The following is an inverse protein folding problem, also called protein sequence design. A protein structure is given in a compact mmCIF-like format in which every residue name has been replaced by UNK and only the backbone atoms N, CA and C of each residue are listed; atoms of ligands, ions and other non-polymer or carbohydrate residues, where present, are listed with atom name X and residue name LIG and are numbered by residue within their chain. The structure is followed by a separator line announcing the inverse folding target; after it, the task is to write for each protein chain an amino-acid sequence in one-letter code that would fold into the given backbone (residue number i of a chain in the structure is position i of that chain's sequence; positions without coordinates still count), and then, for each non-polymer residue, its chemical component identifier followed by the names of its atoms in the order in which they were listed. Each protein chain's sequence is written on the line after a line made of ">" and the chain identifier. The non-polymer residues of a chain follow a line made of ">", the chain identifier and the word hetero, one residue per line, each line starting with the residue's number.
data_IF_631923308372
#
_entry.id   IF_631923308372
#
_cell.length_a   1.000
_cell.length_b   1.000
_cell.length_c   1.000
_cell.angle_alpha   90.00
_cell.angle_beta   90.00
_cell.angle_gamma   90.00
#
_symmetry.space_group_name_H-M   'P 1'
#
loop_
_entity.id
_entity.type
_entity.pdbx_description
1 polymer ?
#
# COMPACT_ATOMS: atom_id res chain seq x y z
N UNK A 1 -17.12 -45.31 -22.76
CA UNK A 1 -18.28 -44.10 -23.61
C UNK A 1 -19.39 -44.02 -22.35
N UNK A 2 -18.57 -42.19 -22.65
CA UNK A 2 -19.25 -41.28 -21.05
C UNK A 2 -20.61 -40.77 -21.87
N UNK A 3 -21.72 -41.17 -21.26
CA UNK A 3 -22.91 -40.74 -21.14
C UNK A 3 -23.25 -38.76 -21.54
N UNK A 4 -23.89 -38.63 -22.19
CA UNK A 4 -23.38 -36.91 -22.64
C UNK A 4 -24.51 -36.33 -21.96
N UNK A 5 -25.05 -36.31 -21.02
CA UNK A 5 -25.88 -35.13 -20.07
C UNK A 5 -26.31 -34.25 -21.07
N UNK A 6 -27.55 -34.47 -21.19
CA UNK A 6 -28.41 -33.27 -21.81
C UNK A 6 -29.20 -32.50 -20.82
N UNK A 7 -29.74 -31.04 -20.96
CA UNK A 7 -30.16 -30.20 -20.22
C UNK A 7 -31.05 -29.14 -21.22
N UNK A 8 -32.41 -29.32 -20.68
CA UNK A 8 -32.89 -27.81 -21.39
C UNK A 8 -33.12 -26.90 -21.33
N UNK A 9 -32.77 -25.81 -21.87
CA UNK A 9 -32.93 -24.22 -21.38
C UNK A 9 -34.22 -23.93 -20.91
N UNK A 10 -34.23 -23.25 -20.07
CA UNK A 10 -35.51 -22.52 -19.28
C UNK A 10 -35.98 -21.42 -20.54
N UNK A 11 -35.13 -20.59 -21.03
CA UNK A 11 -35.61 -19.77 -21.68
C UNK A 11 -36.20 -19.95 -23.38
N UNK A 12 -35.48 -21.01 -24.02
CA UNK A 12 -35.70 -21.18 -25.29
C UNK A 12 -36.03 -22.77 -25.56
N UNK A 13 -36.24 -23.64 -24.57
CA UNK A 13 -36.70 -24.78 -24.27
C UNK A 13 -36.15 -25.94 -25.75
N UNK A 14 -34.49 -25.71 -25.76
CA UNK A 14 -33.84 -26.44 -26.39
C UNK A 14 -32.80 -27.53 -25.59
N UNK A 15 -33.28 -28.58 -25.93
CA UNK A 15 -32.81 -29.67 -25.34
C UNK A 15 -31.30 -30.07 -25.58
N UNK A 16 -29.71 -29.42 -25.26
CA UNK A 16 -28.99 -29.38 -25.73
C UNK A 16 -27.81 -30.16 -24.92
N UNK A 17 -26.42 -30.17 -25.16
CA UNK A 17 -25.52 -30.88 -24.56
C UNK A 17 -25.20 -29.99 -23.01
N UNK A 18 -24.82 -30.54 -21.94
CA UNK A 18 -25.46 -30.05 -20.57
C UNK A 18 -23.25 -29.09 -20.03
N UNK A 19 -22.76 -29.99 -20.73
CA UNK A 19 -21.00 -29.80 -20.81
C UNK A 19 -20.92 -28.74 -21.75
N UNK A 20 -20.76 -28.13 -22.10
CA UNK A 20 -20.59 -27.18 -23.34
C UNK A 20 -21.19 -25.98 -23.42
N UNK A 21 -22.50 -26.11 -23.36
CA UNK A 21 -23.71 -25.18 -23.49
C UNK A 21 -24.38 -24.36 -22.32
N UNK A 22 -23.86 -24.54 -21.04
CA UNK A 22 -24.22 -23.86 -19.86
C UNK A 22 -23.30 -23.06 -19.12
N UNK A 23 -23.19 -22.29 -18.71
CA UNK A 23 -22.27 -21.56 -17.58
C UNK A 23 -21.88 -22.35 -16.58
N UNK A 24 -20.98 -22.25 -16.09
CA UNK A 24 -20.96 -22.73 -14.16
C UNK A 24 -21.52 -21.52 -13.26
N UNK A 25 -21.95 -22.05 -12.23
CA UNK A 25 -22.68 -20.66 -11.65
C UNK A 25 -22.42 -20.98 -9.80
N UNK A 26 -22.02 -20.13 -9.42
CA UNK A 26 -21.85 -20.14 -7.68
C UNK A 26 -23.02 -20.29 -6.98
N UNK A 27 -24.21 -19.43 -7.71
CA UNK A 27 -25.26 -19.59 -7.34
C UNK A 27 -26.09 -21.08 -7.34
N UNK A 28 -26.41 -21.36 -5.92
CA UNK A 28 -26.76 -22.68 -5.26
C UNK A 28 -28.51 -22.37 -5.46
N UNK A 29 -29.11 -21.77 -5.17
CA UNK A 29 -30.37 -20.77 -5.20
C UNK A 29 -30.79 -21.02 -6.68
N UNK A 30 -30.03 -20.81 -7.69
CA UNK A 30 -30.46 -21.38 -9.31
C UNK A 30 -30.62 -22.18 -9.92
N UNK A 31 -29.19 -23.05 -8.89
CA UNK A 31 -28.59 -24.16 -9.98
C UNK A 31 -28.50 -25.41 -8.76
N UNK A 32 -29.61 -26.06 -8.85
CA UNK A 32 -28.52 -27.66 -8.28
C UNK A 32 -27.57 -27.98 -8.79
N UNK A 33 -27.06 -28.41 -9.81
CA UNK A 33 -26.69 -28.95 -10.84
C UNK A 33 -25.22 -28.24 -10.67
N UNK A 34 -25.00 -26.94 -9.97
CA UNK A 34 -23.57 -25.68 -10.35
C UNK A 34 -23.43 -25.29 -11.94
N UNK A 35 -24.75 -25.69 -12.55
CA UNK A 35 -24.77 -24.85 -13.51
C UNK A 35 -25.97 -23.86 -14.43
N UNK A 36 -25.58 -23.48 -14.80
CA UNK A 36 -27.29 -21.95 -15.02
C UNK A 36 -28.12 -23.22 -16.15
N UNK A 37 -29.52 -22.89 -15.33
CA UNK A 37 -30.43 -23.38 -16.29
C UNK A 37 -30.62 -22.55 -17.45
N UNK A 38 -30.10 -21.02 -18.38
CA UNK A 38 -30.10 -20.57 -19.18
C UNK A 38 -28.97 -21.09 -19.90
N UNK A 39 -29.17 -21.11 -21.62
CA UNK A 39 -28.04 -21.14 -22.12
C UNK A 39 -27.09 -20.28 -22.43
N UNK A 40 -25.74 -20.71 -23.22
CA UNK A 40 -24.65 -19.43 -23.23
C UNK A 40 -25.55 -18.75 -24.25
N UNK A 41 -26.13 -19.08 -25.26
CA UNK A 41 -26.59 -18.26 -26.60
C UNK A 41 -27.30 -17.17 -25.77
N UNK A 42 -28.82 -17.85 -25.62
CA UNK A 42 -29.63 -16.45 -24.37
C UNK A 42 -29.02 -16.05 -23.35
N UNK A 43 -28.17 -16.12 -22.93
CA UNK A 43 -27.12 -15.38 -21.95
C UNK A 43 -26.69 -14.07 -22.59
N UNK A 44 -26.27 -14.45 -23.53
CA UNK A 44 -25.43 -13.50 -25.22
C UNK A 44 -26.40 -12.40 -25.46
N UNK A 45 -27.76 -12.76 -25.91
CA UNK A 45 -29.04 -12.12 -26.55
C UNK A 45 -29.16 -11.08 -25.19
N UNK A 46 -29.26 -11.30 -23.97
CA UNK A 46 -29.64 -10.69 -22.87
C UNK A 46 -28.57 -9.86 -22.42
N UNK A 47 -27.50 -9.58 -23.15
CA UNK A 47 -26.60 -8.64 -22.73
C UNK A 47 -26.11 -7.50 -23.62
N UNK A 48 -26.16 -6.32 -23.07
CA UNK A 48 -25.55 -5.35 -23.87
C UNK A 48 -24.22 -4.85 -23.63
N UNK A 49 -23.69 -4.95 -24.76
CA UNK A 49 -21.83 -4.17 -24.89
C UNK A 49 -21.47 -2.62 -24.48
N UNK A 50 -22.52 -2.23 -25.21
CA UNK A 50 -22.55 -0.79 -24.72
C UNK A 50 -22.95 -0.64 -23.28
N UNK A 51 -23.74 -1.25 -22.39
CA UNK A 51 -23.66 -0.74 -20.71
C UNK A 51 -23.13 -2.05 -20.13
N UNK A 52 -22.16 -1.59 -19.44
CA UNK A 52 -21.41 -2.41 -18.55
C UNK A 52 -22.42 -2.72 -17.47
N UNK A 53 -23.37 -2.42 -16.90
CA UNK A 53 -24.65 -2.56 -15.73
C UNK A 53 -24.99 -3.91 -16.32
N UNK A 54 -25.46 -4.28 -17.86
CA UNK A 54 -25.74 -5.34 -17.94
C UNK A 54 -25.17 -6.76 -17.71
N UNK A 55 -23.95 -6.27 -17.92
CA UNK A 55 -23.45 -7.19 -17.80
C UNK A 55 -22.61 -7.80 -16.35
N UNK A 56 -23.00 -6.78 -15.10
CA UNK A 56 -23.05 -6.95 -13.46
C UNK A 56 -24.21 -7.50 -13.47
N UNK A 57 -25.28 -7.14 -13.63
CA UNK A 57 -26.50 -7.52 -13.27
C UNK A 57 -26.33 -9.27 -13.84
N UNK A 58 -25.97 -9.67 -14.10
CA UNK A 58 -25.56 -11.23 -14.95
C UNK A 58 -24.76 -11.61 -14.36
N UNK A 59 -23.46 -11.15 -14.13
CA UNK A 59 -22.67 -12.00 -12.86
C UNK A 59 -23.27 -11.85 -11.76
N UNK A 60 -24.18 -10.82 -11.32
CA UNK A 60 -24.92 -10.72 -9.87
C UNK A 60 -25.55 -11.67 -9.66
N UNK A 61 -26.64 -12.09 -10.85
CA UNK A 61 -27.22 -13.79 -10.68
C UNK A 61 -26.20 -15.14 -10.60
N UNK A 62 -25.49 -14.93 -11.76
CA UNK A 62 -24.44 -15.87 -11.71
C UNK A 62 -23.61 -16.17 -10.05
N UNK A 63 -23.90 -15.14 -9.42
CA UNK A 63 -22.54 -15.41 -8.23
C UNK A 63 -21.27 -15.54 -8.72
N UNK A 64 -20.61 -14.88 -9.67
CA UNK A 64 -19.25 -14.20 -10.01
C UNK A 64 -18.84 -13.10 -9.99
N UNK A 65 -17.97 -13.10 -9.31
CA UNK A 65 -16.75 -11.80 -9.21
C UNK A 65 -16.67 -11.16 -10.36
N UNK A 66 -16.71 -9.77 -10.64
CA UNK A 66 -16.46 -8.88 -11.98
C UNK A 66 -14.84 -8.29 -11.48
N UNK A 67 -13.82 -8.85 -12.66
CA UNK A 67 -12.65 -8.45 -12.01
C UNK A 67 -12.17 -7.89 -13.51
N UNK A 68 -11.68 -6.54 -12.97
CA UNK A 68 -11.54 -5.32 -13.99
C UNK A 68 -10.40 -6.33 -15.16
N UNK A 69 -9.11 -6.29 -14.68
CA UNK A 69 -8.51 -6.46 -15.36
C UNK A 69 -8.25 -8.21 -16.29
N UNK A 70 -8.97 -8.95 -15.95
CA UNK A 70 -9.77 -10.03 -16.98
C UNK A 70 -10.79 -9.98 -17.69
N UNK A 71 -11.60 -8.31 -17.73
CA UNK A 71 -12.65 -7.65 -18.35
C UNK A 71 -11.59 -7.12 -19.66
N UNK A 72 -10.49 -6.29 -19.34
CA UNK A 72 -10.07 -5.43 -20.34
C UNK A 72 -8.85 -6.44 -20.79
N UNK A 73 -8.80 -7.74 -20.62
CA UNK A 73 -8.15 -8.82 -21.81
C UNK A 73 -8.91 -9.38 -22.50
N UNK A 74 -10.33 -9.95 -22.24
CA UNK A 74 -11.59 -10.22 -22.40
C UNK A 74 -11.90 -9.13 -23.61
N UNK A 75 -11.86 -8.01 -23.75
CA UNK A 75 -12.10 -7.13 -24.77
C UNK A 75 -10.94 -6.87 -25.67
N UNK A 76 -10.06 -6.85 -25.34
CA UNK A 76 -8.67 -6.99 -26.24
C UNK A 76 -8.60 -8.49 -27.15
N UNK A 77 -9.20 -9.82 -26.47
CA UNK A 77 -9.43 -10.76 -27.42
C UNK A 77 -10.61 -10.75 -29.16
N UNK A 78 -10.17 -11.57 -29.96
CA UNK A 78 -10.35 -11.56 -31.48
C UNK A 78 -12.09 -12.25 -31.10
N UNK A 79 -12.40 -13.00 -29.82
CA UNK A 79 -13.30 -13.91 -29.56
C UNK A 79 -14.16 -13.63 -28.93
N UNK A 80 -15.51 -14.21 -28.36
CA UNK A 80 -16.36 -13.72 -27.70
C UNK A 80 -16.32 -13.07 -26.21
N UNK A 81 -16.41 -11.84 -26.25
CA UNK A 81 -15.70 -10.99 -25.02
C UNK A 81 -16.54 -11.70 -23.60
N UNK A 82 -17.63 -12.09 -23.21
CA UNK A 82 -18.33 -12.49 -22.00
C UNK A 82 -17.97 -14.07 -21.85
N UNK A 83 -17.70 -15.00 -22.83
CA UNK A 83 -17.29 -16.31 -23.26
C UNK A 83 -15.49 -16.39 -22.55
N UNK A 84 -14.79 -15.53 -23.05
CA UNK A 84 -13.45 -15.38 -22.69
C UNK A 84 -13.45 -14.74 -21.48
N UNK A 85 -14.26 -13.76 -20.68
CA UNK A 85 -14.48 -13.44 -19.55
C UNK A 85 -14.41 -14.61 -18.60
N UNK A 86 -15.78 -15.20 -19.01
CA UNK A 86 -16.12 -16.69 -17.81
C UNK A 86 -14.85 -17.75 -17.52
N UNK A 87 -14.53 -17.50 -18.63
CA UNK A 87 -13.36 -18.85 -18.90
C UNK A 87 -11.98 -18.13 -18.22
N UNK A 88 -12.08 -17.10 -17.94
CA UNK A 88 -10.52 -16.43 -17.29
C UNK A 88 -11.00 -16.76 -15.72
N UNK A 89 -12.12 -16.04 -15.39
CA UNK A 89 -12.49 -16.39 -14.14
C UNK A 89 -12.52 -17.76 -13.13
N UNK A 90 -13.28 -19.15 -14.60
CA UNK A 90 -13.50 -20.36 -14.15
C UNK A 90 -12.09 -21.07 -14.14
N UNK A 91 -10.97 -20.92 -15.34
CA UNK A 91 -9.98 -21.42 -15.11
C UNK A 91 -8.37 -21.54 -13.92
N UNK A 92 -8.62 -20.00 -13.63
CA UNK A 92 -7.52 -20.10 -12.31
C UNK A 92 -7.70 -20.32 -11.36
N UNK A 93 -7.18 -20.84 -10.65
CA UNK A 93 -6.97 -21.34 -9.33
C UNK A 93 -7.28 -20.32 -8.32
N UNK A 94 -6.67 -19.27 -8.19
CA UNK A 94 -6.66 -18.47 -7.49
C UNK A 94 -8.14 -17.38 -7.39
N UNK A 95 -9.34 -17.19 -8.35
CA UNK A 95 -10.58 -17.26 -8.26
C UNK A 95 -11.23 -18.21 -8.00
N UNK A 96 -11.00 -19.71 -7.09
CA UNK A 96 -11.82 -20.55 -6.87
C UNK A 96 -12.55 -19.93 -5.48
N UNK A 97 -13.86 -20.67 -4.99
CA UNK A 97 -14.74 -19.93 -4.40
C UNK A 97 -15.00 -18.53 -4.15
N UNK A 98 -14.27 -17.81 -5.06
CA UNK A 98 -14.89 -15.97 -5.46
C UNK A 98 -16.15 -15.90 -5.67
N UNK A 99 -16.86 -15.35 -5.28
CA UNK A 99 -18.74 -14.90 -5.46
C UNK A 99 -18.82 -13.17 -5.76
N UNK A 100 -19.58 -12.77 -6.24
CA UNK A 100 -20.02 -11.42 -6.64
C UNK A 100 -19.02 -10.30 -5.93
N UNK A 101 -19.49 -10.53 -4.10
CA UNK A 101 -18.56 -9.76 -3.43
C UNK A 101 -17.56 -9.50 -3.74
N UNK A 102 -16.62 -10.33 -4.15
CA UNK A 102 -15.06 -10.09 -4.54
C UNK A 102 -14.46 -9.13 -5.94
N UNK A 103 -15.56 -8.51 -6.16
CA UNK A 103 -15.54 -7.45 -7.50
C UNK A 103 -14.42 -6.60 -7.38
N UNK A 104 -13.99 -6.60 -8.27
CA UNK A 104 -12.79 -5.54 -8.29
C UNK A 104 -13.58 -4.92 -9.93
N UNK A 105 -13.53 -3.83 -9.53
CA UNK A 105 -13.97 -2.84 -10.93
C UNK A 105 -13.49 -1.50 -11.47
N UNK A 106 -12.43 -1.67 -10.65
CA UNK A 106 -11.35 -0.73 -11.18
C UNK A 106 -10.35 -1.33 -11.44
N UNK A 107 -9.02 -0.65 -12.23
CA UNK A 107 -7.53 -1.59 -11.96
C UNK A 107 -6.94 -0.61 -10.42
N UNK A 108 -6.73 -2.45 -10.07
CA UNK A 108 -5.92 -1.84 -8.43
C UNK A 108 -4.58 -1.73 -9.06
N UNK A 109 -4.27 -0.95 -8.80
CA UNK A 109 -2.87 -0.60 -8.85
C UNK A 109 -2.25 -1.27 -7.61
N UNK A 110 -1.33 -2.50 -7.72
CA UNK A 110 -0.44 -3.01 -6.98
C UNK A 110 -0.21 -2.00 -6.25
N UNK A 111 -0.41 -1.57 -4.91
CA UNK A 111 0.38 -1.34 -4.16
C UNK A 111 -0.57 -2.19 -3.06
N UNK A 112 0.82 -2.68 -2.11
CA UNK A 112 0.91 -3.67 -1.34
C UNK A 112 0.15 -2.89 0.21
N UNK A 113 -1.06 -3.00 0.62
CA UNK A 113 -1.64 -3.69 2.03
C UNK A 113 -2.23 -2.34 2.65
N UNK A 114 -3.23 -2.79 2.45
CA UNK A 114 -4.07 -2.64 4.23
C UNK A 114 -4.43 -0.78 4.25
N UNK A 115 -5.51 -0.48 3.62
CA UNK A 115 -6.63 -0.07 5.15
C UNK A 115 -8.07 0.11 4.08
N UNK A 116 -8.86 -0.41 4.62
CA UNK A 116 -10.31 -0.36 3.89
C UNK A 116 -10.46 1.34 3.81
N UNK A 117 -11.00 1.77 2.20
CA UNK A 117 -11.69 2.56 1.93
C UNK A 117 -12.42 2.17 0.87
N UNK A 118 -14.05 2.11 1.16
CA UNK A 118 -14.94 1.67 0.65
C UNK A 118 -15.18 3.13 -0.09
N UNK A 119 -15.04 3.28 -1.59
CA UNK A 119 -15.62 4.43 -2.14
C UNK A 119 -16.58 4.50 -3.31
N UNK A 120 -17.98 3.78 -2.78
CA UNK A 120 -18.86 4.26 -3.39
C UNK A 120 -19.59 5.05 -2.91
N UNK A 121 -19.65 6.77 -3.37
CA UNK A 121 -20.65 7.30 -4.30
C UNK A 121 -20.19 8.26 -4.72
N UNK A 122 -21.56 9.40 -5.77
CA UNK A 122 -21.41 10.46 -6.04
C UNK A 122 -20.02 10.80 -6.82
N UNK A 123 -19.89 11.04 -7.99
CA UNK A 123 -19.02 12.11 -9.09
C UNK A 123 -18.49 13.65 -7.66
N UNK A 124 -19.69 14.06 -6.98
CA UNK A 124 -19.63 15.29 -5.88
C UNK A 124 -18.75 14.78 -4.99
N UNK A 125 -18.60 13.38 -4.67
CA UNK A 125 -17.10 13.93 -3.26
C UNK A 125 -16.31 13.95 -3.84
N UNK A 126 -16.00 13.33 -4.89
CA UNK A 126 -14.70 13.09 -5.57
C UNK A 126 -14.35 14.68 -5.67
N UNK A 127 -15.12 15.71 -6.27
CA UNK A 127 -14.78 16.89 -6.35
C UNK A 127 -14.40 17.68 -5.13
N UNK A 128 -14.96 17.47 -3.78
CA UNK A 128 -14.73 18.20 -2.84
C UNK A 128 -13.35 17.72 -2.65
N UNK A 129 -13.00 16.03 -2.76
CA UNK A 129 -11.45 15.80 -1.89
C UNK A 129 -10.30 16.50 -3.01
N UNK A 130 -11.07 17.31 -4.10
CA UNK A 130 -10.07 17.53 -5.06
C UNK A 130 -9.46 19.39 -4.48
N UNK A 131 -10.56 19.69 -4.39
CA UNK A 131 -10.76 21.21 -3.66
C UNK A 131 -10.54 20.59 -2.32
N UNK A 132 -10.06 19.93 -1.76
CA UNK A 132 -8.89 20.19 -0.71
C UNK A 132 -7.80 20.21 -0.71
N UNK A 133 -7.40 18.92 -1.58
CA UNK A 133 -6.18 18.88 -2.43
C UNK A 133 -5.37 19.70 -2.84
N UNK A 134 -6.22 20.38 -3.81
CA UNK A 134 -5.46 21.56 -4.76
C UNK A 134 -5.91 22.98 -4.56
N UNK A 135 -6.73 23.30 -3.17
CA UNK A 135 -7.26 24.67 -2.83
C UNK A 135 -8.49 25.06 -3.63
N UNK A 136 -9.48 25.73 -2.99
CA UNK A 136 -10.56 26.11 -3.17
C UNK A 136 -10.49 27.25 -4.27
N UNK A 137 -11.26 27.63 -5.15
CA UNK A 137 -11.72 28.99 -5.83
C UNK A 137 -11.40 28.30 -7.89
N UNK A 138 -11.20 26.79 -7.82
CA UNK A 138 -10.99 26.88 -9.57
C UNK A 138 -12.42 25.96 -9.70
N UNK A 139 -12.73 26.63 -10.86
CA UNK A 139 -13.83 25.95 -11.95
C UNK A 139 -13.28 24.38 -11.15
N UNK A 140 -14.88 23.72 -11.63
CA UNK A 140 -14.74 22.33 -11.23
C UNK A 140 -14.64 21.51 -12.38
N UNK A 141 -14.16 21.56 -13.84
CA UNK A 141 -13.75 21.15 -14.99
C UNK A 141 -12.10 21.36 -14.61
N UNK A 142 -11.80 21.99 -13.72
CA UNK A 142 -9.96 22.14 -13.88
C UNK A 142 -9.48 21.24 -12.67
N UNK A 143 -10.25 20.70 -11.70
CA UNK A 143 -9.85 20.08 -10.77
C UNK A 143 -9.15 18.87 -11.36
N UNK A 144 -10.28 18.29 -12.31
CA UNK A 144 -10.13 16.65 -12.67
C UNK A 144 -8.73 16.77 -13.55
N UNK A 145 -8.65 18.46 -14.15
CA UNK A 145 -7.45 18.20 -15.24
C UNK A 145 -5.82 18.53 -14.21
N UNK A 146 -6.37 18.97 -12.97
CA UNK A 146 -5.34 18.76 -12.16
C UNK A 146 -4.71 17.55 -11.69
N UNK A 147 -5.48 16.75 -11.31
CA UNK A 147 -5.44 15.53 -10.74
C UNK A 147 -4.72 14.85 -11.75
N UNK A 148 -5.05 14.54 -13.03
CA UNK A 148 -4.95 13.92 -14.11
C UNK A 148 -3.43 14.03 -14.51
N UNK A 149 -3.07 15.07 -14.16
CA UNK A 149 -1.75 15.88 -14.48
C UNK A 149 -0.69 15.54 -13.46
N UNK A 150 -1.34 15.41 -12.18
CA UNK A 150 -0.75 15.26 -10.84
C UNK A 150 0.12 13.55 -10.67
N UNK A 151 -1.44 12.78 -11.58
CA UNK A 151 -1.10 11.21 -11.39
C UNK A 151 -0.09 11.08 -12.58
N UNK A 152 0.17 11.59 -13.22
CA UNK A 152 1.09 11.89 -14.58
C UNK A 152 2.57 11.82 -14.23
N UNK A 153 2.95 12.91 -13.50
CA UNK A 153 4.11 13.43 -12.83
C UNK A 153 4.29 12.63 -11.77
N UNK A 154 3.65 12.29 -10.89
CA UNK A 154 3.78 11.58 -9.06
C UNK A 154 4.65 10.34 -9.59
N UNK A 155 4.70 9.75 -10.62
CA UNK A 155 5.64 8.22 -10.65
C UNK A 155 6.95 8.83 -11.04
N UNK A 156 7.53 9.83 -11.75
CA UNK A 156 8.44 10.44 -11.81
C UNK A 156 9.21 10.98 -11.01
N UNK A 157 8.66 11.25 -10.06
CA UNK A 157 9.16 12.02 -8.69
C UNK A 157 9.02 10.96 -7.65
N UNK A 158 10.48 10.94 -6.52
CA UNK A 158 10.64 10.61 -5.58
C UNK A 158 10.02 11.95 -4.46
N UNK A 159 8.97 12.02 -3.88
CA UNK A 159 8.36 13.10 -2.62
C UNK A 159 8.90 12.38 -1.36
N UNK A 160 10.14 13.33 -1.03
CA UNK A 160 10.73 12.69 -0.01
C UNK A 160 9.75 13.75 1.28
N UNK A 161 9.39 14.89 1.18
CA UNK A 161 9.13 15.61 2.24
C UNK A 161 7.93 16.33 1.62
N UNK A 162 6.47 16.14 2.67
CA UNK A 162 5.47 17.11 2.11
C UNK A 162 5.61 18.72 1.29
N UNK A 163 7.01 19.44 1.84
CA UNK A 163 7.37 20.65 0.59
C UNK A 163 7.10 19.82 -0.22
N UNK A 164 8.30 18.53 -1.25
CA UNK A 164 8.04 18.46 -2.31
C UNK A 164 6.87 17.92 -3.26
N UNK A 165 5.57 17.13 -2.16
CA UNK A 165 4.11 17.63 -2.44
C UNK A 165 3.54 18.47 -2.76
N UNK A 166 3.85 19.83 -1.80
CA UNK A 166 2.95 20.26 -2.18
C UNK A 166 3.70 21.20 -3.59
N UNK A 167 4.59 21.56 -3.73
CA UNK A 167 5.39 21.66 -4.81
C UNK A 167 5.21 21.05 -6.40
N UNK A 168 4.90 20.17 -6.08
CA UNK A 168 4.20 19.04 -7.01
C UNK A 168 3.00 19.32 -7.44
N UNK A 169 2.36 19.31 -6.37
CA UNK A 169 0.55 19.99 -6.53
C UNK A 169 0.29 21.39 -7.46
N UNK A 170 1.27 22.62 -6.92
CA UNK A 170 0.96 23.40 -7.38
C UNK A 170 1.93 23.49 -9.01
N UNK A 171 2.58 23.09 -8.73
CA UNK A 171 3.20 23.12 -10.30
C UNK A 171 2.42 22.60 -11.44
N UNK A 172 1.53 21.45 -10.80
CA UNK A 172 0.09 20.86 -12.03
C UNK A 172 -0.76 21.80 -12.39
N UNK A 173 -1.10 22.76 -11.26
CA UNK A 173 -2.18 23.73 -11.32
C UNK A 173 -1.21 24.65 -12.34
N UNK A 174 -0.15 25.27 -11.84
CA UNK A 174 0.53 26.31 -12.85
C UNK A 174 0.82 25.62 -14.23
N UNK A 175 0.89 24.38 -14.68
CA UNK A 175 0.52 23.54 -15.86
C UNK A 175 -0.38 23.68 -16.70
N UNK A 176 -1.51 23.01 -16.18
CA UNK A 176 -3.11 23.09 -16.30
C UNK A 176 -3.42 24.73 -16.96
N UNK A 177 -3.02 25.79 -16.24
CA UNK A 177 -3.46 27.06 -16.05
C UNK A 177 -2.90 27.58 -17.69
N UNK A 178 -1.47 27.21 -17.48
CA UNK A 178 -0.60 27.73 -18.85
C UNK A 178 -1.30 26.92 -20.26
N UNK A 179 -1.76 25.98 -20.31
CA UNK A 179 -2.25 25.39 -20.99
C UNK A 179 -3.93 25.95 -21.76
N UNK A 180 -4.46 26.09 -20.60
CA UNK A 180 -5.76 26.67 -20.89
C UNK A 180 -5.94 28.15 -21.09
N UNK A 181 -4.98 28.71 -20.82
CA UNK A 181 -4.90 30.18 -21.29
C UNK A 181 -3.83 30.11 -22.62
N UNK A 182 -3.34 29.36 -23.17
CA UNK A 182 -2.65 29.05 -24.29
C UNK A 182 -3.84 28.52 -25.44
N UNK A 183 -4.55 27.79 -24.50
CA UNK A 183 -6.05 27.39 -25.37
C UNK A 183 -6.57 28.59 -26.03
N UNK A 184 -7.13 29.57 -25.08
CA UNK A 184 -7.83 30.96 -25.25
C UNK A 184 -6.71 31.63 -26.01
N UNK A 185 -5.63 31.90 -26.40
CA UNK A 185 -5.32 32.43 -27.10
C UNK A 185 -4.51 33.89 -26.59
N UNK A 186 -4.98 33.55 -24.77
CA UNK A 186 -4.08 34.71 -24.02
C UNK A 186 -2.44 34.61 -23.53
N UNK A 187 -1.44 34.49 -24.61
CA UNK A 187 -0.36 34.33 -24.25
C UNK A 187 0.40 35.18 -23.45
N UNK A 188 -0.20 36.28 -22.59
CA UNK A 188 0.02 37.48 -21.78
C UNK A 188 0.26 36.32 -20.26
N UNK A 189 -1.13 35.79 -20.27
CA UNK A 189 -1.14 35.41 -18.79
C UNK A 189 -0.71 34.00 -18.56
N UNK A 190 -0.57 33.14 -20.24
CA UNK A 190 0.26 31.74 -20.88
C UNK A 190 1.57 31.86 -20.41
N UNK A 191 2.15 33.26 -20.09
CA UNK A 191 3.81 33.25 -20.13
C UNK A 191 4.13 33.61 -18.42
N UNK A 192 2.81 34.04 -17.83
CA UNK A 192 2.98 34.40 -16.28
C UNK A 192 3.13 32.57 -15.36
N UNK A 193 1.77 32.18 -15.96
CA UNK A 193 1.56 30.60 -15.51
C UNK A 193 3.10 29.87 -15.64
N UNK A 194 3.75 30.13 -17.16
CA UNK A 194 4.97 29.39 -17.23
C UNK A 194 6.21 29.62 -16.73
N UNK A 195 5.97 30.91 -15.74
CA UNK A 195 7.52 31.93 -14.81
C UNK A 195 7.05 31.06 -13.55
N UNK A 196 6.23 30.96 -12.84
CA UNK A 196 5.31 30.49 -11.82
C UNK A 196 5.69 29.13 -11.90
N UNK A 197 4.93 28.11 -13.16
CA UNK A 197 5.49 26.99 -12.76
C UNK A 197 7.12 26.48 -12.85
N UNK A 198 7.81 27.10 -13.66
CA UNK A 198 9.44 27.26 -13.55
C UNK A 198 9.81 27.55 -12.26
N UNK A 199 9.56 28.66 -11.13
CA UNK A 199 9.73 29.06 -10.14
C UNK A 199 9.41 27.51 -8.86
N UNK A 200 8.57 27.55 -9.02
CA UNK A 200 7.91 25.80 -8.09
C UNK A 200 8.82 25.12 -8.60
N UNK A 201 9.00 24.90 -9.87
CA UNK A 201 10.08 23.71 -10.65
C UNK A 201 11.32 23.92 -9.47
N UNK A 202 11.83 24.55 -9.86
CA UNK A 202 13.32 25.19 -9.09
C UNK A 202 13.16 25.31 -7.61
N UNK A 203 12.28 25.59 -6.90
CA UNK A 203 11.68 25.75 -5.07
C UNK A 203 11.79 24.68 -4.97
N UNK A 204 11.29 23.34 -5.52
CA UNK A 204 10.74 22.06 -5.23
C UNK A 204 11.58 20.69 -5.93
N UNK A 205 13.07 21.69 -6.26
CA UNK A 205 14.16 20.41 -7.13
C UNK A 205 13.16 19.38 -7.83
N UNK A 206 12.14 19.68 -8.90
CA UNK A 206 11.55 19.18 -9.48
C UNK A 206 12.27 19.18 -10.84
N UNK A 207 13.65 19.44 -11.27
CA UNK A 207 14.22 18.89 -12.69
C UNK A 207 14.84 18.23 -12.70
N UNK A 208 15.08 17.51 -13.30
CA UNK A 208 16.51 16.05 -13.21
C UNK A 208 17.57 16.58 -12.81
N UNK A 209 18.04 17.81 -13.39
CA UNK A 209 18.79 18.18 -13.12
C UNK A 209 19.84 19.00 -11.73
N UNK A 210 18.74 18.65 -11.03
CA UNK A 210 18.68 19.48 -9.42
C UNK A 210 18.43 18.20 -8.16
N UNK A 211 18.32 17.51 -9.08
CA UNK A 211 18.36 15.80 -8.30
C UNK A 211 19.84 15.73 -7.93
N UNK A 212 19.94 15.45 -6.81
CA UNK A 212 21.85 15.36 -5.50
C UNK A 212 21.68 13.83 -6.13
N UNK A 213 22.74 13.24 -5.80
CA UNK A 213 23.30 11.83 -5.30
C UNK A 213 22.29 11.37 -4.03
N UNK A 214 21.90 11.87 -3.25
CA UNK A 214 21.59 11.95 -1.64
C UNK A 214 20.00 11.99 -2.24
N UNK A 215 19.07 12.74 -3.22
CA UNK A 215 18.02 12.28 -3.28
C UNK A 215 17.28 11.04 -4.36
N UNK A 216 18.64 10.37 -5.20
CA UNK A 216 18.45 9.13 -5.68
C UNK A 216 18.50 7.89 -4.81
N UNK A 217 19.03 8.14 -3.92
CA UNK A 217 19.58 7.15 -2.64
C UNK A 217 18.53 6.52 -1.76
N UNK A 218 17.10 7.46 -1.74
CA UNK A 218 16.30 7.62 -0.59
C UNK A 218 16.20 8.11 0.51
N UNK A 219 17.48 9.04 0.52
CA UNK A 219 17.97 9.13 2.02
C UNK A 219 18.39 8.73 2.99
N UNK A 220 18.67 7.39 2.40
CA UNK A 220 19.45 6.53 3.44
C UNK A 220 21.30 6.15 2.44
N UNK A 221 22.04 7.92 3.13
CA UNK A 221 22.96 7.91 2.31
C UNK A 221 24.27 6.84 3.27
N UNK A 222 23.86 6.02 4.46
CA UNK A 222 24.92 5.44 5.24
C UNK A 222 24.31 4.55 5.78
N UNK A 223 25.00 3.11 6.03
CA UNK A 223 24.43 2.01 7.01
C UNK A 223 24.29 2.49 8.15
N UNK A 224 24.91 3.26 9.03
CA UNK A 224 24.53 3.96 10.10
C UNK A 224 23.29 4.76 10.43
N UNK A 225 22.38 5.49 9.23
CA UNK A 225 21.39 6.35 9.30
C UNK A 225 20.03 4.82 9.28
N UNK A 226 20.47 3.81 8.49
CA UNK A 226 19.42 2.87 8.10
C UNK A 226 19.34 1.89 9.57
N UNK A 227 20.46 1.92 10.05
CA UNK A 227 20.27 0.94 11.94
C UNK A 227 19.77 2.30 12.69
N UNK A 228 20.04 3.48 12.32
CA UNK A 228 19.54 4.23 13.24
C UNK A 228 17.98 4.55 13.61
N UNK A 229 17.49 4.84 11.96
CA UNK A 229 16.34 4.71 12.22
C UNK A 229 15.21 3.58 11.59
N UNK A 230 15.94 2.20 12.00
CA UNK A 230 15.31 0.95 12.28
C UNK A 230 15.23 0.81 13.92
N UNK A 231 16.24 1.38 14.60
CA UNK A 231 16.36 1.59 16.19
C UNK A 231 15.36 2.57 16.78
N UNK A 232 14.73 3.37 15.84
CA UNK A 232 13.94 4.72 16.18
C UNK A 232 12.81 4.45 15.31
N UNK A 233 12.26 3.80 14.81
CA UNK A 233 11.16 3.09 14.66
C UNK A 233 9.65 2.80 15.28
N UNK A 234 8.75 3.28 15.79
CA UNK A 234 7.88 2.69 16.27
C UNK A 234 7.87 0.80 16.23
N UNK A 235 8.09 0.72 14.94
CA UNK A 235 8.39 -0.77 14.24
C UNK A 235 9.69 -1.50 14.92
N UNK A 236 10.51 -0.82 15.59
CA UNK A 236 11.31 -1.56 16.78
C UNK A 236 11.02 -2.30 18.06
N UNK A 237 9.82 -2.46 17.62
CA UNK A 237 9.13 -3.32 18.61
C UNK A 237 9.58 -4.80 17.58
N UNK A 238 9.75 -4.68 16.35
CA UNK A 238 10.48 -5.92 15.86
C UNK A 238 11.46 -6.40 16.60
N UNK A 239 12.71 -5.53 17.01
CA UNK A 239 13.57 -5.83 17.89
C UNK A 239 13.01 -6.51 19.31
N UNK A 240 11.98 -6.20 20.03
CA UNK A 240 11.48 -6.89 21.49
C UNK A 240 10.90 -8.14 20.86
N UNK A 241 10.93 -8.47 19.41
CA UNK A 241 10.28 -9.63 19.04
C UNK A 241 11.23 -10.84 18.78
N UNK A 242 12.77 -10.56 19.29
CA UNK A 242 14.06 -11.56 18.56
C UNK A 242 13.61 -11.87 19.77
N UNK A 243 14.60 -13.24 19.92
CA UNK A 243 14.60 -13.92 21.40
C UNK A 243 16.14 -13.12 21.98
N UNK A 244 15.50 -12.81 23.26
CA UNK A 244 17.16 -11.52 23.86
C UNK A 244 17.70 -13.08 24.12
N UNK A 245 19.07 -13.02 24.44
CA UNK A 245 19.89 -13.86 24.90
C UNK A 245 19.72 -14.19 27.05
N UNK A 246 19.19 -14.71 27.48
CA UNK A 246 19.34 -14.66 28.78
C UNK A 246 20.27 -14.51 29.59
N UNK A 247 21.65 -15.15 28.89
CA UNK A 247 22.98 -14.35 29.14
C UNK A 247 23.64 -14.27 28.29
N UNK A 248 24.59 -13.51 28.28
CA UNK A 248 25.96 -12.87 27.45
C UNK A 248 26.70 -14.31 26.89
N UNK A 249 27.00 -14.86 25.92
CA UNK A 249 28.26 -15.40 25.59
C UNK A 249 29.81 -15.36 26.59
N UNK A 250 29.88 -16.81 26.92
CA UNK A 250 31.33 -16.16 27.65
C UNK A 250 32.08 -16.14 27.36
N UNK A 251 33.14 -14.84 27.05
CA UNK A 251 34.21 -14.29 26.56
C UNK A 251 35.56 -15.23 27.55
N UNK A 252 36.19 -14.91 26.72
CA UNK A 252 37.89 -15.22 27.51
C UNK A 252 38.20 -14.82 29.22
N UNK A 253 37.71 -13.61 29.36
CA UNK A 253 38.12 -12.80 30.25
C UNK A 253 36.55 -13.09 31.68
N UNK A 254 35.38 -13.16 31.46
CA UNK A 254 34.17 -13.83 31.95
C UNK A 254 35.11 -15.32 32.46
N UNK A 255 35.33 -16.28 31.97
CA UNK A 255 35.89 -17.30 32.45
C UNK A 255 36.37 -17.34 33.35
N UNK A 256 37.81 -16.44 32.97
CA UNK A 256 39.05 -15.89 33.85
C UNK A 256 38.49 -15.88 35.27
N UNK A 257 37.73 -14.75 35.18
CA UNK A 257 37.11 -14.20 36.36
C UNK A 257 35.97 -14.76 37.20
N UNK A 258 35.31 -15.89 36.48
CA UNK A 258 34.40 -16.66 37.10
C UNK A 258 35.17 -17.15 38.21
N UNK A 259 36.14 -18.36 37.73
CA UNK A 259 37.38 -19.35 37.97
C UNK A 259 37.86 -18.65 39.72
N UNK A 260 38.60 -17.33 39.22
CA UNK A 260 39.32 -16.76 40.03
C UNK A 260 38.09 -16.25 41.31
N UNK A 261 36.82 -15.88 41.30
CA UNK A 261 36.06 -15.37 42.00
C UNK A 261 35.54 -16.86 42.95
N UNK A 262 35.40 -18.07 41.85
CA UNK A 262 34.96 -19.09 43.37
C UNK A 262 36.22 -19.59 43.66
N UNK A 263 37.38 -19.54 43.19
CA UNK A 263 39.01 -19.63 44.00
C UNK A 263 38.93 -18.87 45.39
N UNK A 264 38.49 -17.63 44.91
CA UNK A 264 38.62 -17.22 46.33
C UNK A 264 37.35 -16.90 47.19
N UNK A 265 36.01 -17.66 46.91
CA UNK A 265 35.33 -17.83 47.76
C UNK A 265 35.29 -19.47 48.43
N UNK A 266 36.03 -20.52 47.85
CA UNK A 266 36.53 -21.33 48.05
C UNK A 266 37.23 -21.25 49.82
N UNK A 267 38.40 -20.06 48.79
CA UNK A 267 39.43 -20.00 50.31
C UNK A 267 38.42 -19.33 51.51
N UNK A 268 37.16 -18.62 50.96
CA UNK A 268 35.95 -18.35 52.30
C UNK A 268 35.49 -19.25 53.03
N UNK A 269 35.31 -20.47 52.23
CA UNK A 269 34.33 -21.71 52.70
C UNK A 269 32.91 -21.01 52.17
N UNK A 270 32.93 -20.43 50.98
CA UNK A 270 31.47 -19.83 50.43
C UNK A 270 31.16 -21.53 49.22
N UNK A 271 29.88 -21.33 49.07
CA UNK A 271 29.61 -22.45 47.92
C UNK A 271 30.11 -21.24 46.84
N UNK A 272 30.35 -22.47 45.61
CA UNK A 272 30.82 -21.85 44.48
C UNK A 272 29.63 -20.57 44.14
N UNK A 273 29.53 -19.69 43.06
CA UNK A 273 28.71 -19.09 42.24
C UNK A 273 28.84 -19.69 40.94
N UNK A 274 27.39 -19.73 40.31
CA UNK A 274 26.94 -19.57 39.06
C UNK A 274 27.48 -18.55 38.25
N UNK A 275 28.25 -18.45 36.69
CA UNK A 275 28.40 -17.18 36.11
C UNK A 275 27.02 -16.33 35.68
N UNK A 276 25.93 -16.77 36.11
CA UNK A 276 24.75 -15.98 36.04
C UNK A 276 24.84 -15.10 37.14
N UNK A 277 24.92 -15.44 38.35
CA UNK A 277 25.02 -14.51 39.38
C UNK A 277 26.10 -13.41 39.05
N UNK A 278 27.48 -13.93 38.83
CA UNK A 278 28.42 -12.74 38.67
C UNK A 278 27.68 -11.84 37.04
N UNK A 279 27.19 -12.02 36.06
CA UNK A 279 26.02 -10.75 35.17
C UNK A 279 25.42 -10.73 35.87
N UNK A 280 23.88 -11.14 36.57
CA UNK A 280 23.76 -10.53 37.42
C UNK A 280 23.76 -9.23 38.17
N UNK A 281 24.85 -9.46 39.35
CA UNK A 281 25.88 -8.54 39.87
C UNK A 281 26.32 -6.97 39.22
N UNK A 282 27.01 -7.28 37.80
CA UNK A 282 27.44 -6.71 36.59
C UNK A 282 26.08 -5.48 36.46
N UNK A 283 24.77 -6.38 35.95
CA UNK A 283 24.05 -5.61 35.44
C UNK A 283 23.81 -4.55 36.31
N UNK A 284 23.19 -4.75 37.63
CA UNK A 284 22.94 -4.40 39.50
C UNK A 284 24.14 -2.87 39.14
N UNK A 285 25.38 -3.01 39.04
CA UNK A 285 26.18 -2.20 39.30
C UNK A 285 26.37 -1.59 38.43
N UNK A 286 26.00 -1.33 36.96
CA UNK A 286 25.87 -0.67 35.69
C UNK A 286 24.56 0.03 35.79
N UNK A 287 23.53 -0.57 36.13
CA UNK A 287 21.84 0.58 36.32
C UNK A 287 22.44 1.54 37.78
N UNK A 288 22.89 1.11 38.74
CA UNK A 288 23.47 1.89 40.11
C UNK A 288 24.46 3.17 39.71
N UNK A 289 25.49 2.55 38.48
CA UNK A 289 26.39 3.96 37.96
C UNK A 289 25.45 4.79 37.08
N UNK A 290 24.17 4.23 36.05
CA UNK A 290 23.46 5.08 35.29
C UNK A 290 22.58 5.60 35.85
N UNK A 291 22.30 5.12 37.04
CA UNK A 291 20.94 6.06 38.32
C UNK A 291 22.08 7.29 38.79
N UNK A 292 23.30 6.94 39.33
CA UNK A 292 24.03 8.37 39.42
C UNK A 292 24.29 9.11 38.49
N UNK A 293 24.30 8.80 37.10
CA UNK A 293 24.84 9.60 36.28
C UNK A 293 23.91 10.91 35.73
N UNK A 294 22.46 10.09 35.52
CA UNK A 294 21.45 10.87 35.68
C UNK A 294 20.92 11.95 36.80
N UNK A 295 21.09 11.40 37.63
CA UNK A 295 21.29 12.57 39.14
C UNK A 295 22.22 13.56 38.76
N UNK A 296 23.44 13.19 38.57
CA UNK A 296 24.72 14.34 38.35
C UNK A 296 23.94 15.21 37.01
N UNK A 297 23.36 14.71 35.92
CA UNK A 297 23.08 15.39 35.74
C UNK A 297 22.17 16.52 35.24
N UNK A 298 20.52 15.89 36.52
CA UNK A 298 19.74 16.64 36.65
C UNK A 298 20.43 17.84 37.49
N UNK A 299 21.06 17.72 38.69
CA UNK A 299 21.47 18.61 39.98
C UNK A 299 22.27 19.62 39.04
N UNK A 300 23.53 19.50 38.13
CA UNK A 300 24.18 19.91 37.10
C UNK A 300 22.80 21.11 36.61
N UNK A 301 21.43 20.64 36.25
CA UNK A 301 20.91 21.48 35.03
C UNK A 301 20.04 22.39 36.09
N UNK A 302 19.88 22.25 37.36
CA UNK A 302 19.44 22.84 38.29
C UNK A 302 20.11 23.70 39.12
N UNK A 303 21.11 23.50 38.63
CA UNK A 303 22.26 24.73 39.57
C UNK A 303 22.32 25.78 38.60
N UNK A 304 22.85 25.09 37.10
CA UNK A 304 22.61 26.17 35.78
C UNK A 304 21.38 26.96 35.95
N UNK A 305 20.59 26.55 35.86
CA UNK A 305 18.62 27.14 35.93
C UNK A 305 19.20 28.36 37.44
N UNK A 306 19.29 27.44 38.58
CA UNK A 306 19.17 28.78 40.21
C UNK A 306 20.37 29.62 39.60
N UNK A 307 21.70 29.59 38.78
CA UNK A 307 22.70 30.65 38.16
C UNK A 307 22.12 31.89 37.25
N UNK A 308 20.98 31.31 36.45
CA UNK A 308 20.08 32.20 35.34
C UNK A 308 19.06 33.24 36.12
N UNK A 309 19.16 32.37 37.41
CA UNK A 309 17.23 33.20 37.81
C UNK A 309 17.67 34.15 39.35
N UNK A 310 19.33 34.03 39.33
CA UNK A 310 19.86 35.18 40.72
C UNK A 310 20.96 36.28 40.25
#
# INVERSE_FOLDING_TARGET
>A
MSQVKKKECEECHRVIKRETNFYQTNNKLISKDGRLPICKKCIKEKINYNDINTIYNVLRQMDLPFIYEYWQSALNSKKDTFGTYIKNINSLQQNEGMTWEHSVFKLQNKIEDNKNIIINSSNNENISFLKEKFGLGYPDEEYELFEKKYQQLKPSFQLLTTMHEECLKEYCIDKVKEGLAKAKGDFKEAKEWASMAKDVATSGKLNPNQMSKADLSGGLDTFGQLSRMVEQTPEGELMALLPLFTEQPKDKVDVNLWCFINAVRDIKGMPECEYKDIYNFYEKRRNEYESQMLDNELSKQKEVKKAKNG
#
